data_IF_352089301568
#
_entry.id   IF_352089301568
#
_cell.length_a   1.000
_cell.length_b   1.000
_cell.length_c   1.000
_cell.angle_alpha   90.00
_cell.angle_beta   90.00
_cell.angle_gamma   90.00
#
_symmetry.space_group_name_H-M   'P 1'
#
loop_
_entity.id
_entity.type
_entity.pdbx_description
1 polymer ?
#
# COMPACT_ATOMS: atom_id res chain seq x y z
N UNK A 1 -20.75 115.31 -19.01
CA UNK A 1 -21.10 117.03 -18.80
C UNK A 1 -20.00 117.56 -17.44
N UNK A 2 -19.20 118.30 -17.85
CA UNK A 2 -18.72 119.62 -18.64
C UNK A 2 -17.38 119.74 -19.15
N UNK A 3 -16.86 120.61 -20.07
CA UNK A 3 -15.96 121.15 -20.35
C UNK A 3 -14.90 121.56 -19.63
N UNK A 4 -13.64 121.96 -19.51
CA UNK A 4 -12.81 122.49 -20.78
C UNK A 4 -11.76 122.33 -20.01
N UNK A 5 -10.24 121.68 -21.07
CA UNK A 5 -9.20 123.06 -21.49
C UNK A 5 -8.51 122.53 -22.26
N UNK A 6 -7.80 123.20 -22.90
CA UNK A 6 -7.09 123.81 -23.59
C UNK A 6 -5.75 124.76 -23.26
N UNK A 7 -4.82 123.95 -23.97
CA UNK A 7 -3.66 125.16 -24.63
C UNK A 7 -2.20 124.96 -24.62
N UNK A 8 -1.41 124.70 -25.80
CA UNK A 8 -0.03 125.01 -25.98
C UNK A 8 0.63 126.55 -25.17
N UNK A 9 1.88 125.67 -24.58
CA UNK A 9 2.90 126.57 -24.68
C UNK A 9 4.59 125.28 -25.18
N UNK A 10 4.38 125.43 -26.31
CA UNK A 10 5.88 125.99 -26.83
C UNK A 10 7.03 125.32 -26.35
N UNK A 11 7.90 125.68 -27.69
CA UNK A 11 9.60 124.66 -27.31
C UNK A 11 9.94 125.92 -27.04
N UNK A 12 11.41 125.49 -26.85
CA UNK A 12 12.77 126.01 -27.65
C UNK A 12 14.19 125.31 -26.65
N UNK A 13 15.32 125.12 -27.56
CA UNK A 13 17.01 125.00 -27.05
C UNK A 13 16.86 123.94 -25.98
N UNK A 14 18.33 122.81 -26.60
CA UNK A 14 18.78 121.89 -25.76
C UNK A 14 20.07 122.98 -26.05
N UNK A 15 20.82 123.25 -25.00
CA UNK A 15 22.04 123.16 -25.30
C UNK A 15 23.39 121.71 -24.55
N UNK A 16 24.39 120.99 -25.19
CA UNK A 16 25.26 121.10 -25.04
C UNK A 16 25.29 120.36 -24.05
N UNK A 17 26.14 118.91 -23.85
CA UNK A 17 26.71 118.20 -23.21
C UNK A 17 28.37 118.56 -22.29
N UNK A 18 28.58 118.77 -21.14
CA UNK A 18 29.97 118.57 -20.80
C UNK A 18 30.33 117.37 -19.97
N UNK A 19 31.84 117.05 -19.98
CA UNK A 19 31.74 115.89 -19.38
C UNK A 19 32.32 116.18 -18.00
N UNK A 20 31.60 116.05 -16.91
CA UNK A 20 31.60 116.13 -15.47
C UNK A 20 32.68 115.32 -14.66
N UNK A 21 33.63 115.66 -13.73
CA UNK A 21 34.70 114.93 -13.23
C UNK A 21 33.71 114.18 -12.26
N UNK A 22 33.89 112.84 -11.51
CA UNK A 22 33.12 111.85 -10.72
C UNK A 22 32.73 113.30 -9.21
N UNK A 23 33.82 113.39 -9.23
CA UNK A 23 33.52 113.92 -7.48
C UNK A 23 32.39 115.17 -7.44
N UNK A 24 32.39 115.43 -8.30
CA UNK A 24 31.62 116.82 -8.44
C UNK A 24 29.84 116.24 -9.09
N UNK A 25 29.86 115.06 -10.07
CA UNK A 25 29.28 114.67 -10.26
C UNK A 25 28.61 113.65 -9.29
N UNK A 26 29.12 113.58 -8.28
CA UNK A 26 28.43 112.83 -6.77
C UNK A 26 27.95 113.83 -6.11
N UNK A 27 28.82 115.11 -5.41
CA UNK A 27 28.77 116.00 -4.92
C UNK A 27 26.70 116.01 -5.70
N UNK A 28 26.73 116.73 -7.05
CA UNK A 28 25.43 117.10 -7.42
C UNK A 28 24.30 116.16 -7.37
N UNK A 29 24.75 114.45 -7.67
CA UNK A 29 23.88 113.22 -7.47
C UNK A 29 23.41 113.10 -5.76
N UNK A 30 24.56 113.38 -5.13
CA UNK A 30 24.30 113.92 -3.42
C UNK A 30 23.18 114.52 -3.27
N UNK A 31 23.55 116.04 -3.51
CA UNK A 31 22.76 117.36 -3.15
C UNK A 31 21.28 116.67 -3.56
N UNK A 32 21.38 116.44 -4.80
CA UNK A 32 19.73 115.71 -5.95
C UNK A 32 18.94 114.78 -4.92
N UNK A 33 20.15 113.93 -4.83
CA UNK A 33 19.32 112.67 -3.56
C UNK A 33 18.70 113.32 -2.77
N UNK A 34 19.30 114.11 -1.57
CA UNK A 34 19.04 114.65 -0.23
C UNK A 34 18.31 115.88 -0.75
N UNK A 35 17.74 116.70 -1.83
CA UNK A 35 16.79 117.10 -2.61
C UNK A 35 15.20 116.15 -2.75
N UNK A 36 15.54 115.28 -3.22
CA UNK A 36 14.57 114.17 -3.66
C UNK A 36 14.06 113.35 -2.20
N UNK A 37 14.99 112.95 -1.19
CA UNK A 37 14.29 112.71 0.08
C UNK A 37 13.73 113.53 0.51
N UNK A 38 13.95 114.55 0.61
CA UNK A 38 13.46 116.06 1.47
C UNK A 38 12.11 116.41 0.89
N UNK A 39 12.07 115.97 -0.41
CA UNK A 39 10.75 115.96 -1.39
C UNK A 39 9.51 115.01 -1.00
N UNK A 40 10.37 113.75 -1.08
CA UNK A 40 9.49 112.40 -0.88
C UNK A 40 8.81 112.51 1.01
N UNK A 41 10.12 112.60 1.68
CA UNK A 41 9.24 112.99 3.31
C UNK A 41 8.56 114.18 3.15
N UNK A 42 8.30 115.11 2.30
CA UNK A 42 7.43 116.15 2.21
C UNK A 42 5.99 115.92 1.56
N UNK A 43 6.05 115.35 0.59
CA UNK A 43 5.13 114.77 -0.02
C UNK A 43 4.29 113.49 0.34
N UNK A 44 4.87 112.51 1.68
CA UNK A 44 4.73 111.24 2.36
C UNK A 44 3.95 112.47 3.66
N UNK A 45 4.48 113.24 3.88
CA UNK A 45 3.46 114.20 4.94
C UNK A 45 2.21 114.90 4.56
N UNK A 46 2.79 115.30 3.13
CA UNK A 46 0.94 116.04 2.79
C UNK A 46 0.46 114.93 2.21
N UNK A 47 0.54 113.62 2.17
CA UNK A 47 -0.53 112.49 1.90
C UNK A 47 -0.72 112.01 2.92
N UNK A 48 -0.17 112.13 4.09
CA UNK A 48 -0.22 111.51 5.60
C UNK A 48 -1.47 112.83 5.94
N UNK A 49 -1.03 113.65 6.13
CA UNK A 49 -1.76 114.89 6.58
C UNK A 49 -3.27 115.15 5.77
N UNK A 50 -2.96 114.96 4.40
CA UNK A 50 -4.18 115.01 3.74
C UNK A 50 -5.16 113.81 4.33
N UNK A 51 -4.41 112.58 4.11
CA UNK A 51 -5.44 111.29 5.02
C UNK A 51 -5.69 111.68 5.81
N UNK A 52 -5.11 112.18 6.72
CA UNK A 52 -5.68 112.42 8.37
C UNK A 52 -6.65 113.93 7.99
N UNK A 53 -7.01 114.76 6.83
CA UNK A 53 -7.83 115.56 7.26
C UNK A 53 -8.97 114.94 6.61
N UNK A 54 -9.19 113.91 5.66
CA UNK A 54 -9.82 113.85 4.35
C UNK A 54 -10.69 112.42 6.23
N UNK A 55 -10.05 111.60 6.13
CA UNK A 55 -10.39 110.97 7.29
C UNK A 55 -11.27 112.25 8.56
N UNK A 56 -10.72 112.55 9.08
CA UNK A 56 -11.59 114.00 10.01
C UNK A 56 -12.19 114.54 9.10
N UNK A 57 -12.78 114.97 7.93
CA UNK A 57 -13.40 115.44 7.47
C UNK A 57 -14.44 114.35 7.39
N UNK A 58 -14.41 112.96 7.35
CA UNK A 58 -15.62 112.22 6.91
C UNK A 58 -16.00 111.71 8.49
N UNK A 59 -14.88 111.52 9.14
CA UNK A 59 -15.61 111.80 10.86
C UNK A 59 -16.67 112.49 11.09
N UNK A 60 -16.18 114.19 10.84
CA UNK A 60 -17.15 115.35 10.74
C UNK A 60 -18.49 115.12 10.50
N UNK A 61 -18.33 114.80 8.58
CA UNK A 61 -19.01 114.53 8.05
C UNK A 61 -20.70 113.46 8.93
N UNK A 62 -19.72 112.26 9.46
CA UNK A 62 -20.96 111.02 9.73
C UNK A 62 -21.33 112.02 11.34
N UNK A 63 -20.41 112.81 12.14
CA UNK A 63 -20.80 113.48 13.43
C UNK A 63 -21.85 114.39 13.10
N UNK A 64 -21.76 115.32 11.93
CA UNK A 64 -23.18 115.97 11.42
C UNK A 64 -24.00 114.98 10.95
N UNK A 65 -23.95 114.40 10.54
CA UNK A 65 -25.26 113.01 9.85
C UNK A 65 -25.85 112.50 11.28
N UNK A 66 -25.38 112.22 12.32
CA UNK A 66 -25.69 111.52 13.44
C UNK A 66 -26.20 112.36 14.54
N UNK A 67 -25.76 113.63 14.24
CA UNK A 67 -25.85 115.34 15.26
C UNK A 67 -27.82 115.49 14.50
N UNK A 68 -27.42 115.62 13.25
CA UNK A 68 -28.99 116.54 12.38
C UNK A 68 -30.34 115.23 12.55
N UNK A 69 -29.83 114.31 12.64
CA UNK A 69 -30.73 112.97 12.46
C UNK A 69 -30.89 112.97 14.31
N UNK A 70 -30.64 112.92 15.24
CA UNK A 70 -30.82 113.29 16.98
C UNK A 70 -31.48 114.23 16.70
N UNK A 71 -31.12 115.24 16.21
CA UNK A 71 -31.88 116.79 16.35
C UNK A 71 -33.20 116.53 15.87
N UNK A 72 -33.79 115.91 14.69
CA UNK A 72 -34.53 115.81 13.53
C UNK A 72 -35.54 114.72 14.80
N UNK A 73 -34.43 113.93 15.10
CA UNK A 73 -35.73 112.79 16.30
C UNK A 73 -36.75 113.90 17.41
N UNK A 74 -35.33 114.92 18.08
CA UNK A 74 -35.88 115.17 19.18
C UNK A 74 -37.14 116.71 18.88
N UNK A 75 -37.16 117.20 17.71
CA UNK A 75 -37.67 118.11 17.12
C UNK A 75 -39.25 117.24 16.77
N UNK A 76 -39.23 116.20 16.39
CA UNK A 76 -40.57 115.17 16.59
C UNK A 76 -41.51 115.27 17.50
N UNK A 77 -42.51 115.59 17.48
CA UNK A 77 -43.74 115.38 18.69
C UNK A 77 -43.60 114.19 19.40
N UNK A 78 -44.16 114.03 20.33
CA UNK A 78 -43.81 112.65 21.21
C UNK A 78 -44.40 111.59 20.66
N UNK A 79 -45.64 111.43 19.95
CA UNK A 79 -46.18 110.65 19.35
C UNK A 79 -44.97 109.99 18.05
N UNK A 80 -44.68 111.01 17.13
CA UNK A 80 -43.39 110.76 16.15
C UNK A 80 -42.68 109.96 17.16
N UNK A 81 -41.92 110.62 18.10
CA UNK A 81 -40.76 109.80 18.90
C UNK A 81 -40.84 108.59 19.28
N UNK A 82 -41.99 108.18 19.87
CA UNK A 82 -42.57 106.83 20.06
C UNK A 82 -42.45 106.24 18.62
N UNK A 83 -43.26 106.54 17.73
CA UNK A 83 -43.19 105.97 16.24
C UNK A 83 -41.67 105.09 16.08
N UNK A 84 -40.75 106.79 16.05
CA UNK A 84 -39.62 106.00 15.77
C UNK A 84 -38.72 105.05 16.55
N UNK A 85 -39.08 105.05 17.55
CA UNK A 85 -38.33 103.97 18.70
C UNK A 85 -39.53 102.95 18.31
N UNK A 86 -40.21 102.65 18.46
CA UNK A 86 -41.04 101.45 17.85
C UNK A 86 -40.74 100.96 16.49
N UNK A 87 -40.68 101.76 15.69
CA UNK A 87 -39.87 101.19 14.20
C UNK A 87 -38.27 100.88 14.28
N UNK A 88 -37.58 101.26 15.04
CA UNK A 88 -36.26 100.93 15.34
C UNK A 88 -36.25 98.89 16.27
N UNK A 89 -37.29 98.85 17.09
CA UNK A 89 -37.48 97.89 17.97
C UNK A 89 -38.00 96.59 16.60
N UNK A 90 -38.85 97.17 16.06
CA UNK A 90 -39.82 96.17 14.84
C UNK A 90 -38.65 95.56 14.12
N UNK A 91 -37.55 96.73 13.81
CA UNK A 91 -36.73 96.30 12.42
C UNK A 91 -35.97 95.80 13.32
N UNK A 92 -35.77 95.80 14.26
CA UNK A 92 -34.38 94.45 15.35
C UNK A 92 -35.05 93.00 15.07
N UNK A 93 -35.99 93.07 15.49
CA UNK A 93 -37.32 91.88 15.69
C UNK A 93 -37.32 91.29 14.53
N UNK A 94 -37.11 91.76 13.35
CA UNK A 94 -37.68 91.56 12.15
C UNK A 94 -36.00 91.38 11.20
N UNK A 95 -35.17 91.62 11.57
CA UNK A 95 -33.70 91.30 11.14
C UNK A 95 -33.66 90.26 12.12
N UNK A 96 -33.72 90.07 13.12
CA UNK A 96 -33.91 88.90 14.61
C UNK A 96 -34.29 87.51 13.19
N UNK A 97 -35.81 88.19 12.84
CA UNK A 97 -36.40 86.27 12.41
C UNK A 97 -36.02 86.38 11.42
N UNK A 98 -35.79 87.36 10.26
CA UNK A 98 -35.07 87.05 9.16
C UNK A 98 -34.11 86.11 9.30
N UNK A 99 -33.04 86.44 9.80
CA UNK A 99 -31.78 85.31 10.40
C UNK A 99 -32.11 84.31 10.68
N UNK A 100 -33.29 83.69 11.41
CA UNK A 100 -33.43 83.05 12.41
C UNK A 100 -34.31 81.66 11.14
N UNK A 101 -35.05 82.67 10.57
CA UNK A 101 -35.87 81.73 9.04
C UNK A 101 -34.58 81.10 8.25
N UNK A 102 -33.84 81.76 7.92
CA UNK A 102 -32.53 81.54 7.07
C UNK A 102 -31.72 80.71 7.69
N UNK A 103 -31.68 80.57 8.67
CA UNK A 103 -30.92 79.09 10.00
C UNK A 103 -31.64 78.16 9.49
N UNK A 104 -33.16 77.99 10.08
CA UNK A 104 -34.42 77.06 10.23
C UNK A 104 -34.05 76.98 8.80
N UNK A 105 -34.15 77.39 8.05
CA UNK A 105 -34.10 77.25 6.53
C UNK A 105 -32.30 76.25 5.70
N UNK A 106 -31.62 76.79 6.08
CA UNK A 106 -30.11 76.39 5.99
C UNK A 106 -30.31 74.57 6.79
N UNK A 107 -30.88 74.50 7.97
CA UNK A 107 -31.03 73.62 8.47
C UNK A 107 -31.94 72.51 8.22
N UNK A 108 -33.08 73.10 7.57
CA UNK A 108 -34.31 72.12 6.71
C UNK A 108 -33.56 71.70 5.39
N UNK A 109 -33.19 72.56 5.09
CA UNK A 109 -32.36 71.94 3.96
C UNK A 109 -31.28 70.45 3.95
N UNK A 110 -30.09 71.05 4.92
CA UNK A 110 -29.22 69.76 5.42
C UNK A 110 -29.71 67.89 5.94
N UNK A 111 -31.11 68.66 6.66
CA UNK A 111 -32.23 67.87 7.19
C UNK A 111 -32.56 66.73 6.01
N UNK A 112 -32.74 67.24 5.00
CA UNK A 112 -33.45 66.51 3.59
C UNK A 112 -32.44 66.14 2.74
N UNK A 113 -31.19 66.23 2.80
CA UNK A 113 -30.30 66.15 1.97
C UNK A 113 -29.82 65.08 2.71
N UNK A 114 -29.66 65.10 3.87
CA UNK A 114 -28.97 63.76 4.40
C UNK A 114 -30.34 62.92 4.98
N UNK A 115 -31.45 63.43 5.02
CA UNK A 115 -32.96 62.49 4.47
C UNK A 115 -32.65 61.35 3.20
N UNK A 116 -32.59 62.13 2.35
CA UNK A 116 -32.22 61.59 0.65
C UNK A 116 -31.41 60.43 0.97
N UNK A 117 -30.36 61.09 1.62
CA UNK A 117 -29.03 60.20 1.73
C UNK A 117 -29.05 58.64 2.44
N UNK A 118 -29.79 58.67 3.30
CA UNK A 118 -30.11 57.72 4.53
C UNK A 118 -31.08 56.82 3.66
N UNK A 119 -32.13 57.23 2.63
CA UNK A 119 -33.19 56.45 2.56
C UNK A 119 -32.41 55.61 1.40
N UNK A 120 -31.45 56.21 0.39
CA UNK A 120 -30.54 55.66 -0.79
C UNK A 120 -29.65 54.69 0.30
N UNK A 121 -29.05 54.79 1.24
CA UNK A 121 -28.40 54.22 1.99
C UNK A 121 -29.14 52.69 2.25
N UNK A 122 -30.18 52.72 2.56
CA UNK A 122 -31.02 52.51 3.32
C UNK A 122 -31.70 50.99 2.20
N UNK A 123 -31.56 51.51 1.14
CA UNK A 123 -32.30 50.83 -0.10
C UNK A 123 -31.13 49.88 -0.82
N UNK A 124 -29.57 50.62 -0.92
CA UNK A 124 -28.36 49.61 -1.37
C UNK A 124 -28.78 48.64 -0.54
N UNK A 125 -28.78 48.88 0.78
CA UNK A 125 -28.37 48.25 2.36
C UNK A 125 -29.50 46.65 1.90
N UNK A 126 -30.64 46.91 1.78
CA UNK A 126 -32.02 46.51 1.18
C UNK A 126 -31.78 45.44 0.46
N UNK A 127 -30.97 45.87 -0.82
CA UNK A 127 -30.88 44.68 -1.99
C UNK A 127 -29.61 43.79 -1.72
N UNK A 128 -28.43 44.76 -1.19
CA UNK A 128 -27.45 43.57 -1.01
C UNK A 128 -27.73 42.55 0.22
N UNK A 129 -28.42 42.73 1.71
CA UNK A 129 -29.50 41.87 2.12
C UNK A 129 -29.94 40.94 1.33
N UNK A 130 -31.00 41.27 0.53
CA UNK A 130 -31.55 40.36 -0.26
C UNK A 130 -30.74 39.48 -0.81
N UNK A 131 -29.65 40.06 -1.90
CA UNK A 131 -29.05 38.88 -2.87
C UNK A 131 -28.05 38.06 -1.71
N UNK A 132 -26.98 38.71 -0.60
CA UNK A 132 -26.96 37.77 0.29
C UNK A 132 -27.57 36.82 0.95
N UNK A 133 -28.85 36.60 0.92
CA UNK A 133 -29.97 35.41 1.31
C UNK A 133 -29.68 34.42 -0.05
N UNK A 134 -29.76 35.35 -0.84
CA UNK A 134 -30.06 34.01 -1.87
C UNK A 134 -28.75 32.98 -2.02
N UNK A 135 -27.94 33.73 -2.23
CA UNK A 135 -26.35 33.33 -1.92
C UNK A 135 -26.21 32.31 -0.86
N UNK A 136 -26.59 32.20 -0.04
CA UNK A 136 -26.76 31.83 1.39
C UNK A 136 -27.97 30.66 1.27
N UNK A 137 -28.94 30.86 0.36
CA UNK A 137 -29.85 29.71 0.16
C UNK A 137 -29.41 29.31 -0.95
N UNK A 138 -28.32 29.25 -1.83
CA UNK A 138 -28.16 28.08 -3.25
C UNK A 138 -27.12 27.66 -2.33
N UNK A 139 -25.81 27.99 -1.81
CA UNK A 139 -25.20 27.50 -0.62
C UNK A 139 -25.50 26.45 0.52
N UNK A 140 -26.81 26.66 0.44
CA UNK A 140 -27.09 25.90 1.28
C UNK A 140 -27.93 24.13 0.83
N UNK A 141 -28.37 24.75 -0.63
CA UNK A 141 -29.27 23.61 -1.17
C UNK A 141 -27.93 23.02 -2.02
N UNK A 142 -26.89 23.34 -1.91
CA UNK A 142 -25.50 23.13 -2.65
C UNK A 142 -24.71 21.69 -1.30
N UNK A 143 -24.93 22.29 0.01
CA UNK A 143 -24.61 21.79 0.58
C UNK A 143 -25.61 20.36 0.70
N UNK A 144 -26.89 20.82 1.24
CA UNK A 144 -27.64 19.66 0.96
C UNK A 144 -27.70 18.59 0.18
N UNK A 145 -27.26 19.06 -1.09
CA UNK A 145 -27.14 17.92 -2.31
C UNK A 145 -25.73 16.98 -2.18
N UNK A 146 -24.95 17.98 -1.68
CA UNK A 146 -23.47 17.13 -1.24
C UNK A 146 -23.56 15.85 -0.39
N UNK A 147 -23.99 16.33 0.66
CA UNK A 147 -24.60 15.66 2.44
C UNK A 147 -24.97 14.53 1.72
N UNK A 148 -26.27 14.49 0.94
CA UNK A 148 -27.05 13.48 0.67
C UNK A 148 -26.34 12.11 -0.62
N UNK A 149 -25.06 13.04 -1.09
CA UNK A 149 -24.41 12.28 -1.83
C UNK A 149 -22.96 11.32 -1.24
N UNK A 150 -22.97 12.03 -0.41
CA UNK A 150 -21.70 11.25 0.80
C UNK A 150 -22.52 10.22 1.65
N UNK A 151 -23.59 10.73 2.57
CA UNK A 151 -24.44 9.64 3.16
C UNK A 151 -24.63 8.36 2.21
N UNK A 152 -25.00 8.42 1.04
CA UNK A 152 -25.50 7.62 0.01
C UNK A 152 -24.51 6.84 -0.54
N UNK A 153 -22.71 7.28 -0.25
CA UNK A 153 -21.77 7.10 -1.20
C UNK A 153 -21.51 5.62 0.34
N UNK A 154 -21.36 5.99 1.44
CA UNK A 154 -21.42 5.98 2.49
C UNK A 154 -21.74 4.66 3.13
N UNK A 155 -23.48 4.97 2.52
CA UNK A 155 -24.02 3.53 2.51
C UNK A 155 -24.39 2.32 1.21
N UNK A 156 -23.29 2.66 0.29
CA UNK A 156 -23.32 1.57 -0.52
C UNK A 156 -21.62 0.94 0.28
N UNK A 157 -20.32 2.27 0.23
CA UNK A 157 -19.77 1.35 1.09
C UNK A 157 -19.82 0.31 2.10
N UNK A 158 -20.68 0.75 3.01
CA UNK A 158 -21.12 -0.28 4.38
C UNK A 158 -21.33 -1.52 3.65
N UNK A 159 -22.34 -1.42 2.54
CA UNK A 159 -23.02 -2.66 2.33
C UNK A 159 -22.08 -3.66 1.56
N UNK A 160 -21.04 -2.85 0.64
CA UNK A 160 -19.77 -3.86 -0.21
C UNK A 160 -19.11 -3.92 1.11
N UNK A 161 -18.60 -3.45 2.09
CA UNK A 161 -18.04 -4.02 3.50
C UNK A 161 -18.62 -5.25 3.76
N UNK A 162 -19.83 -5.15 4.69
CA UNK A 162 -20.67 -6.34 4.76
C UNK A 162 -20.63 -7.64 4.11
N UNK A 163 -20.85 -7.00 2.52
CA UNK A 163 -21.37 -8.23 2.28
C UNK A 163 -19.75 -9.02 1.40
N UNK A 164 -18.61 -8.38 1.53
CA UNK A 164 -17.35 -9.00 1.29
C UNK A 164 -17.22 -9.73 3.20
N UNK A 165 -17.19 -9.06 4.16
CA UNK A 165 -16.48 -9.58 5.25
C UNK A 165 -17.74 -11.02 5.09
N UNK A 166 -19.10 -10.89 4.86
CA UNK A 166 -19.83 -12.54 4.54
C UNK A 166 -19.17 -13.07 3.77
N UNK A 167 -19.03 -12.94 2.69
CA UNK A 167 -18.01 -13.87 1.63
C UNK A 167 -17.09 -14.44 2.39
N UNK A 168 -15.92 -13.79 2.74
CA UNK A 168 -14.85 -13.91 3.40
C UNK A 168 -14.88 -15.38 4.32
N UNK A 169 -16.14 -14.95 5.00
CA UNK A 169 -16.56 -16.08 6.19
C UNK A 169 -16.95 -17.03 5.59
N UNK A 170 -17.51 -17.31 4.59
CA UNK A 170 -18.28 -18.19 3.95
C UNK A 170 -17.11 -19.60 3.16
N UNK A 171 -16.26 -18.38 2.39
CA UNK A 171 -14.58 -19.15 2.03
C UNK A 171 -14.11 -19.68 3.11
N UNK A 172 -14.02 -19.09 3.92
CA UNK A 172 -12.64 -19.83 5.00
C UNK A 172 -13.75 -21.06 6.11
N UNK A 173 -14.88 -20.93 5.76
CA UNK A 173 -15.70 -22.35 6.71
C UNK A 173 -15.71 -23.06 5.81
N UNK A 174 -16.07 -22.76 4.19
CA UNK A 174 -15.78 -24.03 3.03
C UNK A 174 -14.71 -24.85 3.06
N UNK A 175 -13.63 -23.75 3.19
CA UNK A 175 -12.06 -24.13 3.26
C UNK A 175 -11.76 -25.27 4.37
N UNK A 176 -12.02 -24.85 5.69
CA UNK A 176 -12.26 -25.60 6.95
C UNK A 176 -13.04 -26.74 6.46
N UNK A 177 -14.30 -26.57 6.41
CA UNK A 177 -14.88 -28.02 6.08
C UNK A 177 -14.28 -29.18 5.36
N UNK A 178 -13.61 -28.54 3.91
CA UNK A 178 -12.83 -29.12 2.75
C UNK A 178 -11.56 -29.93 3.18
N UNK A 179 -10.69 -29.03 4.35
CA UNK A 179 -9.60 -29.68 4.87
C UNK A 179 -9.99 -30.71 5.93
N UNK A 180 -10.73 -30.79 6.46
CA UNK A 180 -11.15 -31.51 7.41
C UNK A 180 -12.13 -32.80 6.66
N UNK A 181 -12.29 -32.63 5.91
CA UNK A 181 -12.77 -33.78 5.13
C UNK A 181 -11.47 -34.34 4.45
N UNK A 182 -10.54 -34.03 4.08
CA UNK A 182 -9.58 -33.98 3.33
C UNK A 182 -8.44 -34.99 4.18
N UNK A 183 -8.40 -34.46 5.80
CA UNK A 183 -7.67 -34.85 6.55
C UNK A 183 -8.05 -36.49 7.20
N UNK A 184 -9.63 -36.24 6.73
CA UNK A 184 -10.22 -38.00 7.17
C UNK A 184 -9.59 -39.16 6.10
N UNK A 185 -9.81 -38.61 4.74
CA UNK A 185 -9.47 -39.22 3.89
C UNK A 185 -8.35 -39.70 4.07
N UNK A 186 -6.92 -39.06 4.50
CA UNK A 186 -5.65 -38.99 4.53
C UNK A 186 -5.28 -40.09 5.35
N UNK A 187 -6.15 -39.95 6.76
CA UNK A 187 -6.01 -40.85 8.07
C UNK A 187 -6.68 -42.47 7.52
N UNK A 188 -7.60 -42.59 6.69
CA UNK A 188 -8.34 -43.43 6.22
C UNK A 188 -7.22 -44.15 5.19
N UNK A 189 -6.80 -43.64 4.61
CA UNK A 189 -5.76 -44.22 3.54
C UNK A 189 -4.04 -44.94 3.78
N UNK A 190 -3.72 -43.62 5.12
CA UNK A 190 -2.85 -44.03 5.67
C UNK A 190 -3.03 -45.46 6.73
N UNK A 191 -4.20 -45.61 6.91
CA UNK A 191 -4.63 -46.90 7.99
C UNK A 191 -4.89 -48.24 6.96
N UNK A 192 -5.49 -47.87 5.46
CA UNK A 192 -5.28 -48.69 4.68
C UNK A 192 -4.58 -49.09 3.86
N UNK A 193 -3.26 -48.48 4.26
CA UNK A 193 -1.56 -48.53 3.51
C UNK A 193 -0.88 -49.65 4.52
N UNK A 194 -0.92 -49.03 6.38
CA UNK A 194 -0.79 -49.99 7.01
C UNK A 194 -1.20 -51.31 7.02
N UNK A 195 -2.23 -51.64 6.71
CA UNK A 195 -2.98 -52.77 6.73
C UNK A 195 -2.35 -53.64 5.42
N UNK A 196 -1.97 -53.20 4.54
CA UNK A 196 -1.60 -53.64 3.15
C UNK A 196 0.13 -54.19 3.45
N UNK A 197 0.63 -53.57 4.35
CA UNK A 197 2.42 -53.68 4.58
C UNK A 197 1.99 -54.92 5.61
N UNK A 198 1.37 -54.65 6.31
CA UNK A 198 1.16 -55.89 7.49
C UNK A 198 0.81 -57.16 6.41
N UNK A 199 0.10 -57.29 5.37
CA UNK A 199 -0.26 -58.60 4.77
C UNK A 199 1.05 -58.93 3.91
N UNK A 200 1.59 -57.57 3.27
CA UNK A 200 2.39 -57.82 2.27
C UNK A 200 3.93 -58.59 3.31
N UNK A 201 4.31 -58.04 4.20
CA UNK A 201 5.42 -58.75 5.43
C UNK A 201 4.92 -60.17 5.59
N UNK A 202 3.19 -60.71 5.84
CA UNK A 202 2.77 -61.79 6.20
C UNK A 202 3.06 -62.83 4.86
N UNK A 203 2.69 -62.47 3.62
CA UNK A 203 3.22 -62.99 2.26
C UNK A 203 4.68 -63.16 2.03
N UNK A 204 5.27 -62.01 2.26
CA UNK A 204 6.99 -62.07 2.04
C UNK A 204 7.61 -62.99 3.05
N UNK A 205 7.32 -63.09 4.55
CA UNK A 205 7.48 -64.31 5.82
C UNK A 205 7.05 -65.34 4.96
N UNK A 206 5.98 -65.65 4.36
CA UNK A 206 5.29 -67.54 4.19
C UNK A 206 6.19 -67.58 2.74
N UNK A 207 6.36 -66.65 1.81
CA UNK A 207 7.30 -67.10 0.54
C UNK A 207 8.74 -67.04 0.59
N UNK A 208 9.41 -66.37 2.11
CA UNK A 208 10.84 -67.26 2.59
C UNK A 208 10.87 -68.35 3.07
N UNK A 209 9.55 -68.70 3.96
CA UNK A 209 9.39 -70.20 4.74
C UNK A 209 9.48 -71.42 3.24
N UNK A 210 9.16 -70.90 2.47
CA UNK A 210 8.92 -71.98 1.24
C UNK A 210 9.95 -72.00 0.75
N UNK A 211 11.14 -71.20 0.70
CA UNK A 211 12.08 -71.16 -0.03
C UNK A 211 13.39 -72.26 0.92
N UNK A 212 13.05 -71.22 1.69
CA UNK A 212 14.26 -72.21 2.97
C UNK A 212 13.89 -73.42 3.21
N UNK A 213 12.57 -73.74 3.12
CA UNK A 213 12.08 -75.20 3.21
C UNK A 213 12.51 -76.02 1.82
N UNK A 214 12.04 -75.59 0.87
CA UNK A 214 12.29 -75.65 -0.71
C UNK A 214 14.25 -75.90 -0.47
N UNK A 215 15.09 -75.52 -0.27
CA UNK A 215 16.51 -75.18 -0.12
C UNK A 215 16.74 -76.03 1.07
N UNK A 216 16.06 -76.70 2.05
CA UNK A 216 16.45 -77.83 3.15
C UNK A 216 16.44 -79.14 1.76
N UNK A 217 15.01 -79.30 1.20
CA UNK A 217 14.88 -80.03 0.29
C UNK A 217 16.07 -80.69 -0.72
N UNK A 218 16.25 -79.41 -1.09
CA UNK A 218 17.40 -79.53 -2.42
C UNK A 218 18.52 -79.83 -1.73
N UNK A 219 19.34 -79.63 -0.88
CA UNK A 219 20.20 -79.91 0.15
C UNK A 219 20.35 -81.38 0.57
N UNK A 220 19.26 -81.98 1.44
CA UNK A 220 18.98 -83.35 1.21
C UNK A 220 18.89 -83.92 0.31
N UNK A 221 18.55 -83.65 -1.19
CA UNK A 221 18.58 -84.64 -2.41
C UNK A 221 20.21 -84.20 -2.63
N UNK A 222 20.97 -83.16 -2.42
CA UNK A 222 22.08 -83.24 -3.09
C UNK A 222 22.99 -84.27 -2.01
N UNK A 223 22.86 -84.41 -0.99
CA UNK A 223 23.39 -85.08 0.32
C UNK A 223 23.22 -86.74 -0.28
N UNK A 224 22.04 -87.11 -0.40
CA UNK A 224 21.70 -88.00 -0.36
C UNK A 224 22.14 -88.51 -1.93
N UNK A 225 22.64 -87.63 -3.32
CA UNK A 225 22.86 -88.30 -4.13
C UNK A 225 24.83 -88.05 -4.21
N UNK A 226 25.60 -87.38 -3.25
CA UNK A 226 26.57 -87.88 -2.97
C UNK A 226 27.20 -88.65 -2.40
N UNK A 227 25.79 -89.40 -0.97
CA UNK A 227 25.97 -90.44 -0.30
C UNK A 227 25.80 -91.68 -1.37
N UNK A 228 24.96 -91.36 -1.88
CA UNK A 228 24.91 -92.48 -3.17
C UNK A 228 25.80 -92.78 -4.21
N UNK A 229 26.64 -92.34 -4.50
CA UNK A 229 27.83 -92.05 -5.50
C UNK A 229 28.90 -92.60 -4.84
N UNK A 230 29.15 -92.21 -3.31
CA UNK A 230 30.63 -92.70 -2.89
C UNK A 230 29.92 -94.83 -2.29
N UNK A 231 28.88 -94.59 -2.04
CA UNK A 231 28.18 -96.14 -2.25
C UNK A 231 28.46 -97.11 -3.34
N UNK A 232 28.59 -96.02 -4.55
CA UNK A 232 28.79 -96.97 -5.88
C UNK A 232 30.13 -96.57 -5.95
N UNK A 233 31.22 -96.05 -5.49
CA UNK A 233 32.51 -96.20 -5.70
C UNK A 233 33.39 -97.20 -4.84
N UNK A 234 32.76 -97.34 -3.63
CA UNK A 234 33.10 -98.64 -2.62
C UNK A 234 32.90 -99.71 -3.05
N UNK A 235 31.08 -100.10 -3.45
CA UNK A 235 30.84 -100.90 -3.91
C UNK A 235 31.53 -101.45 -5.65
N UNK A 236 31.63 -100.69 -6.08
CA UNK A 236 32.34 -100.92 -7.62
C UNK A 236 33.95 -101.41 -7.66
N UNK A 237 34.46 -101.30 -6.36
CA UNK A 237 35.92 -101.28 -5.97
C UNK A 237 36.12 -102.94 -5.46
N UNK A 238 34.81 -103.18 -4.29
CA UNK A 238 34.47 -104.43 -3.41
C UNK A 238 34.07 -105.10 -4.40
N UNK A 239 33.30 -105.36 -5.37
CA UNK A 239 32.84 -106.55 -6.47
C UNK A 239 34.32 -106.63 -6.79
N UNK A 240 34.75 -105.42 -7.48
CA UNK A 240 36.25 -106.12 -8.59
C UNK A 240 36.92 -107.07 -7.29
N UNK A 241 37.50 -106.44 -6.64
CA UNK A 241 37.91 -107.25 -5.67
C UNK A 241 37.69 -108.65 -5.18
N UNK A 242 36.29 -108.65 -4.77
CA UNK A 242 35.94 -109.96 -4.53
C UNK A 242 35.46 -110.75 -5.45
N UNK A 243 35.27 -110.23 -6.89
CA UNK A 243 35.36 -111.25 -8.68
C UNK A 243 36.78 -112.10 -8.64
N UNK A 244 37.56 -110.81 -8.60
CA UNK A 244 39.18 -111.49 -8.49
C UNK A 244 39.74 -112.34 -7.35
N UNK A 245 39.66 -112.15 -6.41
CA UNK A 245 39.48 -113.13 -5.05
C UNK A 245 38.81 -114.71 -5.36
N UNK A 246 37.74 -114.97 -5.88
CA UNK A 246 36.18 -115.48 -6.53
C UNK A 246 36.79 -116.18 -7.39
N UNK A 247 37.61 -115.65 -8.95
CA UNK A 247 38.68 -115.74 -9.93
C UNK A 247 39.62 -116.62 -9.25
N UNK A 248 40.30 -116.27 -8.47
CA UNK A 248 41.98 -116.47 -8.18
C UNK A 248 41.74 -117.55 -7.05
N UNK A 249 40.74 -118.20 -6.56
CA UNK A 249 40.30 -118.92 -5.95
C UNK A 249 39.62 -120.42 -6.51
N UNK A 250 38.92 -120.38 -7.77
CA UNK A 250 38.52 -120.96 -8.56
C UNK A 250 39.88 -121.79 -9.76
N UNK A 251 40.37 -121.14 -9.66
CA UNK A 251 42.07 -120.76 -10.73
C UNK A 251 42.67 -121.90 -10.13
N UNK A 252 43.13 -121.51 -8.82
CA UNK A 252 43.78 -122.72 -7.73
C UNK A 252 43.15 -123.72 -7.54
N UNK A 253 41.86 -123.87 -7.37
CA UNK A 253 41.38 -125.53 -6.86
C UNK A 253 41.06 -125.90 -8.36
N UNK A 254 41.17 -125.24 -9.51
CA UNK A 254 41.32 -126.44 -11.12
C UNK A 254 42.44 -126.78 -11.54
N UNK A 255 43.72 -126.25 -10.66
CA UNK A 255 44.70 -126.44 -10.81
C UNK A 255 45.40 -127.88 -9.76
N UNK A 256 44.40 -127.72 -8.95
CA UNK A 256 44.82 -129.34 -7.96
C UNK A 256 43.67 -130.21 -8.39
N UNK A 257 43.28 -130.21 -9.23
CA UNK A 257 42.12 -131.12 -10.52
C UNK A 257 40.52 -131.09 -9.92
N UNK A 258 40.40 -130.44 -8.66
CA UNK A 258 39.21 -130.70 -8.21
C UNK A 258 38.13 -129.67 -8.54
N UNK A 259 38.14 -129.00 -9.67
CA UNK A 259 37.18 -128.43 -10.62
C UNK A 259 37.66 -127.68 -11.74
N UNK A 260 36.71 -128.01 -12.87
CA UNK A 260 37.40 -127.29 -13.97
C UNK A 260 37.66 -125.91 -13.68
N UNK A 261 38.69 -125.64 -14.73
CA UNK A 261 38.90 -124.22 -14.88
C UNK A 261 38.32 -123.38 -15.31
N UNK A 262 38.38 -121.88 -14.90
CA UNK A 262 37.39 -120.99 -15.07
C UNK A 262 37.75 -120.28 -16.10
N UNK A 263 36.56 -119.88 -17.08
CA UNK A 263 36.77 -119.44 -17.92
C UNK A 263 37.52 -117.96 -18.25
N UNK A 264 38.42 -117.91 -18.99
CA UNK A 264 39.07 -116.01 -18.42
C UNK A 264 38.46 -114.91 -18.13
N UNK A 265 38.66 -114.37 -17.56
CA UNK A 265 37.42 -113.31 -16.88
C UNK A 265 38.33 -111.89 -16.37
N UNK A 266 38.21 -111.04 -17.25
CA UNK A 266 39.08 -109.81 -16.97
C UNK A 266 38.70 -108.92 -16.36
N UNK A 267 39.91 -107.50 -16.13
CA UNK A 267 39.79 -106.90 -14.89
C UNK A 267 40.50 -105.07 -15.19
N UNK A 268 41.34 -105.67 -16.29
CA UNK A 268 41.60 -104.55 -16.74
C UNK A 268 40.83 -103.33 -18.01
N UNK A 269 39.74 -103.22 -17.92
CA UNK A 269 38.48 -103.00 -18.54
C UNK A 269 38.46 -102.64 -20.54
N UNK A 270 39.49 -103.26 -20.91
CA UNK A 270 39.74 -103.55 -22.52
C UNK A 270 38.28 -103.61 -22.90
N UNK A 271 37.74 -102.75 -24.03
CA UNK A 271 36.57 -102.92 -24.84
C UNK A 271 36.13 -103.97 -25.37
N UNK A 272 36.85 -104.90 -26.07
CA UNK A 272 36.97 -106.26 -27.10
C UNK A 272 36.83 -107.36 -25.88
N UNK A 273 36.56 -107.58 -24.81
CA UNK A 273 36.58 -108.35 -23.84
C UNK A 273 35.54 -109.37 -23.60
N UNK A 274 35.23 -110.26 -24.05
CA UNK A 274 33.70 -111.22 -24.17
C UNK A 274 33.42 -111.55 -22.84
N UNK A 275 34.18 -111.44 -21.32
CA UNK A 275 33.82 -111.37 -19.85
C UNK A 275 34.68 -111.29 -19.23
N UNK A 276 34.16 -109.53 -18.89
CA UNK A 276 35.10 -108.35 -18.24
C UNK A 276 33.77 -108.23 -16.40
N UNK A 277 34.69 -108.13 -15.48
CA UNK A 277 33.93 -107.56 -14.56
C UNK A 277 33.18 -106.29 -14.45
N UNK A 278 33.80 -105.10 -15.88
CA UNK A 278 33.26 -103.93 -16.13
C UNK A 278 31.79 -104.30 -16.73
N UNK A 279 31.85 -105.62 -17.23
CA UNK A 279 30.26 -106.04 -18.06
C UNK A 279 29.16 -105.99 -17.06
N UNK A 280 29.54 -107.07 -15.90
CA UNK A 280 28.36 -107.13 -15.00
C UNK A 280 28.11 -105.69 -14.32
N UNK A 281 28.97 -104.78 -13.40
CA UNK A 281 29.01 -103.51 -13.50
C UNK A 281 27.72 -102.49 -14.53
N UNK A 282 28.14 -102.68 -15.93
CA UNK A 282 27.32 -101.94 -17.02
C UNK A 282 26.24 -102.67 -17.10
N UNK A 283 25.86 -103.98 -16.23
CA UNK A 283 24.78 -104.63 -16.40
C UNK A 283 23.76 -104.34 -15.30
N UNK A 284 24.28 -104.16 -14.02
CA UNK A 284 23.93 -103.58 -12.73
C UNK A 284 23.57 -102.23 -12.70
N UNK A 285 24.45 -101.74 -13.43
CA UNK A 285 24.17 -100.08 -13.98
C UNK A 285 22.40 -100.31 -15.17
N UNK A 286 21.65 -101.71 -15.70
CA UNK A 286 20.62 -101.18 -16.52
C UNK A 286 19.47 -101.81 -15.79
N UNK A 287 18.27 -101.22 -15.97
CA UNK A 287 17.04 -101.57 -15.56
C UNK A 287 16.92 -103.23 -16.00
N UNK A 288 15.59 -103.43 -14.97
CA UNK A 288 15.22 -104.92 -15.50
C UNK A 288 13.43 -104.37 -15.39
N UNK A 289 13.70 -104.79 -17.26
CA UNK A 289 12.56 -104.80 -17.96
C UNK A 289 11.33 -105.19 -17.34
N UNK A 290 11.23 -106.22 -16.39
CA UNK A 290 10.36 -107.23 -16.40
C UNK A 290 9.42 -106.93 -15.12
N UNK A 291 9.79 -106.17 -14.11
CA UNK A 291 9.14 -106.28 -12.87
C UNK A 291 8.24 -104.74 -12.59
N UNK A 292 7.12 -105.20 -12.11
CA UNK A 292 5.91 -104.14 -12.31
C UNK A 292 6.21 -103.32 -10.94
N UNK A 293 6.48 -103.60 -10.13
CA UNK A 293 6.69 -103.37 -8.56
C UNK A 293 7.93 -103.88 -8.61
N UNK A 294 8.74 -102.91 -8.04
CA UNK A 294 10.10 -102.97 -7.37
C UNK A 294 10.15 -102.15 -6.08
N UNK A 295 10.67 -102.96 -5.04
CA UNK A 295 11.18 -101.83 -3.63
C UNK A 295 12.24 -101.18 -3.78
N UNK A 296 12.19 -99.98 -2.62
CA UNK A 296 13.49 -99.23 -2.99
C UNK A 296 14.89 -100.05 -2.43
N UNK A 297 14.44 -100.64 -1.53
CA UNK A 297 15.42 -102.08 -1.08
C UNK A 297 16.13 -103.06 -1.81
N UNK A 298 15.32 -103.31 -3.17
CA UNK A 298 15.79 -104.28 -4.16
C UNK A 298 16.80 -103.21 -4.88
N UNK A 299 16.57 -102.36 -5.34
CA UNK A 299 17.76 -101.94 -6.36
C UNK A 299 19.04 -101.79 -6.36
N UNK A 300 19.87 -101.43 -6.89
CA UNK A 300 21.44 -101.43 -7.03
C UNK A 300 21.47 -99.83 -6.83
N UNK A 301 22.83 -99.76 -6.57
CA UNK A 301 23.32 -98.33 -5.83
C UNK A 301 22.83 -97.32 -7.12
N UNK A 302 23.53 -97.92 -8.74
CA UNK A 302 23.55 -97.27 -9.73
C UNK A 302 22.00 -96.88 -10.30
N UNK A 303 20.97 -97.97 -9.88
CA UNK A 303 19.69 -97.72 -9.95
C UNK A 303 18.90 -96.51 -8.93
N UNK A 304 19.68 -96.80 -7.65
CA UNK A 304 19.38 -95.81 -6.40
C UNK A 304 19.57 -94.27 -6.95
N UNK A 305 21.02 -94.23 -7.69
CA UNK A 305 21.23 -92.80 -8.12
C UNK A 305 20.44 -92.32 -9.12
N UNK A 306 20.10 -93.06 -10.10
CA UNK A 306 19.16 -92.77 -11.18
C UNK A 306 17.87 -92.64 -11.01
N UNK A 307 16.61 -92.96 -9.47
CA UNK A 307 16.08 -92.73 -8.93
C UNK A 307 15.68 -91.41 -8.16
N UNK A 308 17.21 -91.28 -7.86
CA UNK A 308 17.65 -89.76 -6.85
C UNK A 308 17.45 -88.59 -7.62
N UNK A 309 18.24 -89.11 -8.72
CA UNK A 309 18.52 -87.99 -10.20
C UNK A 309 17.02 -87.51 -10.80
N UNK A 310 16.00 -88.92 -10.91
CA UNK A 310 15.00 -88.30 -11.38
C UNK A 310 14.02 -87.61 -10.49
N UNK A 311 13.91 -88.01 -9.06
CA UNK A 311 13.23 -87.33 -8.39
C UNK A 311 14.00 -85.13 -8.11
N UNK A 312 15.03 -85.43 -8.00
CA UNK A 312 15.60 -84.15 -7.88
C UNK A 312 15.14 -83.59 -9.26
N UNK A 313 15.17 -84.06 -10.23
CA UNK A 313 14.65 -83.43 -11.83
C UNK A 313 12.97 -82.65 -11.69
N UNK A 314 12.56 -84.02 -11.07
CA UNK A 314 10.35 -83.49 -11.32
C UNK A 314 10.83 -82.60 -10.00
N UNK A 315 11.16 -82.85 -9.01
CA UNK A 315 10.98 -81.32 -7.91
C UNK A 315 11.48 -80.30 -8.35
N UNK A 316 12.11 -79.79 -9.00
CA UNK A 316 12.61 -78.75 -9.82
C UNK A 316 11.73 -78.46 -11.31
N UNK A 317 11.18 -79.26 -11.08
CA UNK A 317 10.20 -78.95 -12.55
C UNK A 317 10.47 -79.19 -13.71
N UNK A 318 11.50 -79.95 -13.64
CA UNK A 318 12.80 -80.43 -14.96
C UNK A 318 11.72 -81.84 -15.57
N UNK A 319 10.85 -82.13 -15.41
CA UNK A 319 9.82 -82.97 -16.05
C UNK A 319 9.28 -82.48 -17.60
N UNK A 320 9.69 -82.63 -18.19
CA UNK A 320 9.62 -82.47 -19.99
C UNK A 320 8.34 -81.52 -19.80
N UNK A 321 8.30 -80.51 -19.77
CA UNK A 321 7.24 -79.34 -20.05
C UNK A 321 6.21 -79.65 -21.63
N UNK A 322 5.59 -80.92 -21.78
CA UNK A 322 4.21 -80.84 -22.18
C UNK A 322 3.16 -79.76 -22.29
N UNK A 323 3.32 -79.05 -22.91
CA UNK A 323 2.72 -77.86 -23.60
C UNK A 323 1.08 -78.10 -23.00
N UNK A 324 0.63 -77.43 -22.30
CA UNK A 324 -0.95 -77.10 -22.05
C UNK A 324 -0.94 -75.18 -21.06
N UNK A 325 -2.34 -75.20 -21.45
CA UNK A 325 -2.64 -74.08 -20.24
C UNK A 325 -1.84 -72.61 -19.78
N UNK A 326 -2.07 -71.39 -20.80
CA UNK A 326 -2.55 -70.33 -20.16
C UNK A 326 -2.11 -70.37 -18.69
N UNK A 327 -1.30 -68.68 -18.20
CA UNK A 327 -1.34 -67.56 -17.78
C UNK A 327 -0.54 -66.44 -17.85
N UNK A 328 -0.89 -65.60 -18.67
CA UNK A 328 0.25 -63.82 -18.87
C UNK A 328 -0.86 -63.61 -17.48
N UNK A 329 -0.50 -62.79 -17.19
CA UNK A 329 -1.08 -61.60 -15.80
C UNK A 329 -1.40 -60.71 -17.02
N UNK A 330 -3.11 -60.27 -16.81
CA UNK A 330 -3.19 -58.70 -17.13
C UNK A 330 -2.21 -57.29 -17.30
N UNK A 331 -2.04 -56.72 -18.10
CA UNK A 331 -1.55 -55.50 -17.94
C UNK A 331 -2.84 -55.24 -18.08
N UNK A 332 -2.81 -53.72 -17.13
CA UNK A 332 -3.45 -52.57 -17.15
C UNK A 332 -3.96 -51.85 -17.99
N UNK A 333 -5.14 -51.78 -18.71
CA UNK A 333 -5.75 -50.39 -19.48
C UNK A 333 -5.37 -49.27 -19.68
N UNK A 334 -4.13 -48.54 -20.54
CA UNK A 334 -4.05 -46.98 -20.43
C UNK A 334 -4.59 -46.97 -21.71
N UNK A 335 -5.83 -45.52 -21.41
CA UNK A 335 -6.46 -45.43 -22.73
C UNK A 335 -6.06 -43.96 -22.32
N UNK A 336 -5.44 -44.08 -23.65
CA UNK A 336 -5.03 -42.59 -24.29
C UNK A 336 -5.92 -42.27 -26.04
N UNK A 337 -6.54 -41.14 -25.74
CA UNK A 337 -6.97 -40.52 -26.50
C UNK A 337 -6.22 -40.93 -28.08
N UNK A 338 -7.28 -41.06 -29.52
CA UNK A 338 -7.10 -40.73 -30.79
C UNK A 338 -8.58 -41.23 -31.43
N UNK A 339 -9.11 -40.14 -31.15
CA UNK A 339 -10.77 -38.99 -31.66
C UNK A 339 -10.00 -38.64 -33.23
N UNK A 340 -10.14 -39.84 -34.31
CA UNK A 340 -10.04 -39.69 -35.34
C UNK A 340 -11.02 -38.83 -36.70
N UNK A 341 -10.61 -37.89 -37.41
CA UNK A 341 -11.66 -36.98 -38.22
C UNK A 341 -12.70 -37.36 -39.00
N UNK A 342 -14.40 -36.77 -38.65
CA UNK A 342 -14.73 -36.68 -39.95
C UNK A 342 -15.39 -35.54 -40.26
N UNK A 343 -15.19 -34.90 -41.27
CA UNK A 343 -16.10 -33.32 -41.71
C UNK A 343 -16.99 -33.96 -42.79
N UNK A 344 -18.04 -33.03 -42.36
CA UNK A 344 -19.08 -32.11 -43.61
C UNK A 344 -19.28 -31.40 -43.36
N UNK A 345 -19.33 -30.38 -44.33
CA UNK A 345 -19.94 -28.56 -44.12
C UNK A 345 -21.15 -28.46 -44.03
N UNK A 346 -22.04 -27.32 -43.60
CA UNK A 346 -20.88 -25.85 -43.77
C UNK A 346 -21.04 -24.55 -43.58
N UNK A 347 -20.62 -23.66 -43.51
CA UNK A 347 -20.81 -22.06 -43.84
C UNK A 347 -22.05 -21.70 -42.85
N UNK A 348 -21.68 -20.57 -42.38
CA UNK A 348 -22.48 -19.37 -42.46
C UNK A 348 -21.77 -18.28 -41.68
N UNK A 349 -21.25 -17.24 -42.57
CA UNK A 349 -20.66 -16.17 -41.66
C UNK A 349 -19.46 -15.75 -40.94
N UNK A 350 -18.78 -15.19 -41.23
CA UNK A 350 -17.87 -14.33 -40.93
C UNK A 350 -17.83 -12.60 -40.08
N UNK A 351 -17.52 -12.03 -39.66
CA UNK A 351 -15.53 -10.57 -39.89
C UNK A 351 -14.85 -10.90 -38.35
N UNK A 352 -13.49 -11.28 -39.15
CA UNK A 352 -12.85 -9.99 -38.42
C UNK A 352 -12.74 -9.62 -37.41
N UNK A 353 -11.71 -9.11 -36.57
CA UNK A 353 -10.36 -8.38 -36.95
C UNK A 353 -9.53 -8.03 -35.29
N UNK A 354 -8.69 -8.10 -35.44
CA UNK A 354 -7.25 -8.59 -36.01
C UNK A 354 -5.79 -8.33 -35.54
N UNK A 355 -4.34 -7.88 -35.71
CA UNK A 355 -3.02 -8.00 -35.20
C UNK A 355 -2.11 -8.60 -34.20
N UNK A 356 -1.72 -9.65 -34.03
CA UNK A 356 -0.32 -9.35 -34.01
C UNK A 356 0.29 -8.18 -33.48
N UNK A 357 1.69 -8.63 -32.41
CA UNK A 357 3.07 -8.88 -32.35
C UNK A 357 3.80 -9.69 -31.74
N UNK A 358 4.95 -9.25 -32.51
CA UNK A 358 6.14 -10.44 -33.07
C UNK A 358 7.16 -10.61 -31.25
N UNK A 359 7.69 -12.11 -31.21
CA UNK A 359 9.26 -12.48 -31.04
C UNK A 359 10.25 -12.18 -29.52
N UNK A 360 10.62 -12.66 -28.99
CA UNK A 360 11.92 -13.34 -28.93
C UNK A 360 12.63 -12.57 -28.28
N UNK A 361 14.16 -13.04 -27.01
CA UNK A 361 14.99 -14.26 -27.29
C UNK A 361 14.64 -15.19 -26.18
N UNK A 362 15.27 -16.21 -26.65
CA UNK A 362 15.90 -17.06 -25.42
C UNK A 362 16.92 -16.69 -24.52
N UNK A 363 17.16 -17.15 -23.28
CA UNK A 363 18.75 -17.04 -22.93
C UNK A 363 18.79 -18.49 -22.03
N UNK A 364 19.61 -19.30 -22.84
CA UNK A 364 20.23 -20.21 -21.84
C UNK A 364 21.34 -20.41 -21.24
N UNK A 365 22.04 -20.87 -20.42
CA UNK A 365 22.76 -21.35 -19.39
C UNK A 365 22.99 -22.55 -18.77
N UNK A 366 24.12 -22.61 -19.00
CA UNK A 366 24.42 -24.33 -18.48
C UNK A 366 24.60 -24.88 -16.52
N UNK A 367 23.88 -25.98 -16.70
CA UNK A 367 24.53 -27.07 -15.99
C UNK A 367 25.19 -27.31 -14.75
N UNK A 368 24.94 -27.72 -13.55
CA UNK A 368 25.83 -28.45 -12.96
C UNK A 368 25.17 -29.14 -12.04
N UNK A 369 25.73 -30.83 -11.65
CA UNK A 369 25.38 -31.67 -10.99
C UNK A 369 24.76 -31.49 -9.73
N UNK A 370 23.66 -32.57 -8.96
CA UNK A 370 23.64 -32.67 -7.86
C UNK A 370 24.89 -34.13 -7.85
N UNK A 371 25.49 -34.19 -6.55
CA UNK A 371 24.41 -35.32 -5.54
C UNK A 371 24.26 -35.19 -3.88
N UNK A 372 23.78 -36.05 -3.43
CA UNK A 372 24.27 -35.67 -1.92
C UNK A 372 22.60 -36.11 -1.00
N UNK A 373 22.05 -36.77 -0.70
CA UNK A 373 21.13 -36.99 0.54
C UNK A 373 22.02 -37.80 1.52
N UNK A 374 22.07 -37.36 2.84
CA UNK A 374 21.98 -37.65 4.20
C UNK A 374 20.82 -37.86 4.69
N UNK A 375 20.47 -39.07 5.61
CA UNK A 375 18.66 -38.65 6.18
C UNK A 375 18.72 -38.68 7.60
N UNK A 376 18.01 -37.53 7.89
CA UNK A 376 17.28 -37.71 8.72
C UNK A 376 17.92 -37.00 10.40
N UNK A 377 17.49 -35.87 11.15
CA UNK A 377 17.29 -35.75 11.88
C UNK A 377 16.43 -34.20 12.67
N UNK A 378 15.32 -34.41 13.14
CA UNK A 378 14.44 -33.30 14.01
C UNK A 378 13.75 -32.85 12.68
N UNK A 379 12.30 -33.43 12.44
CA UNK A 379 11.19 -32.55 12.34
C UNK A 379 10.32 -32.24 13.57
N UNK A 380 10.69 -32.28 14.82
CA UNK A 380 10.09 -31.85 15.82
C UNK A 380 10.11 -29.89 16.07
N UNK A 381 11.60 -29.29 15.77
CA UNK A 381 11.98 -28.43 16.15
C UNK A 381 11.61 -26.91 14.95
N UNK A 382 11.14 -27.56 14.21
CA UNK A 382 11.14 -26.65 12.57
C UNK A 382 9.23 -26.36 12.96
N UNK A 383 8.63 -27.02 13.79
CA UNK A 383 7.03 -26.76 13.42
C UNK A 383 7.40 -25.73 14.66
N UNK A 384 7.91 -26.27 15.82
CA UNK A 384 8.17 -25.49 17.07
C UNK A 384 8.18 -23.91 16.79
N UNK A 385 9.10 -23.40 16.50
CA UNK A 385 9.76 -22.47 15.56
C UNK A 385 8.97 -21.63 14.60
N UNK A 386 8.37 -22.11 13.93
CA UNK A 386 6.95 -21.57 13.09
C UNK A 386 5.74 -21.05 13.80
N UNK A 387 5.56 -21.82 14.71
CA UNK A 387 4.71 -21.61 16.09
C UNK A 387 5.28 -19.91 16.45
N UNK A 388 5.71 -19.81 16.62
CA UNK A 388 7.04 -18.84 17.98
C UNK A 388 7.07 -17.44 16.79
N UNK A 389 7.45 -17.60 15.74
CA UNK A 389 7.71 -16.80 14.88
C UNK A 389 6.24 -16.30 14.99
N UNK A 390 5.41 -16.58 14.45
CA UNK A 390 4.03 -16.28 14.14
C UNK A 390 3.17 -15.04 15.29
N UNK A 391 3.40 -15.90 16.21
CA UNK A 391 3.46 -15.27 17.89
C UNK A 391 3.68 -13.73 17.72
N UNK A 392 5.47 -13.97 17.72
CA UNK A 392 6.20 -12.40 18.15
C UNK A 392 5.85 -11.52 16.97
N UNK A 393 5.68 -11.95 15.74
CA UNK A 393 5.30 -11.12 14.70
C UNK A 393 3.55 -10.46 14.97
N UNK A 394 2.78 -11.08 15.45
CA UNK A 394 1.55 -10.92 15.77
C UNK A 394 1.56 -9.85 16.79
N UNK A 395 2.38 -9.90 17.62
CA UNK A 395 2.36 -8.74 18.68
C UNK A 395 3.56 -7.59 18.18
N UNK A 396 4.46 -7.83 17.65
CA UNK A 396 5.01 -6.96 17.14
C UNK A 396 4.33 -5.65 16.32
N UNK A 397 3.53 -6.24 15.44
CA UNK A 397 2.49 -5.23 14.31
C UNK A 397 1.91 -5.09 15.64
N UNK A 398 0.79 -5.53 16.20
CA UNK A 398 -0.05 -4.90 16.95
C UNK A 398 0.64 -3.68 17.94
N UNK A 399 2.05 -3.64 19.01
CA UNK A 399 2.52 -2.83 18.91
C UNK A 399 2.57 -1.32 18.37
N UNK A 400 3.35 -1.74 17.34
CA UNK A 400 3.21 -0.38 15.82
C UNK A 400 1.73 -0.04 15.71
N UNK A 401 1.08 -0.37 15.56
CA UNK A 401 -0.06 -0.16 15.26
C UNK A 401 -0.90 0.72 16.25
N UNK A 402 -0.74 0.16 18.07
CA UNK A 402 -0.67 1.56 19.58
C UNK A 402 0.33 2.11 19.10
N UNK A 403 1.66 2.14 18.98
CA UNK A 403 2.71 3.34 19.05
C UNK A 403 2.02 4.72 17.80
N UNK A 404 1.84 3.92 16.36
CA UNK A 404 1.21 4.58 15.60
C UNK A 404 -0.65 5.53 15.99
N UNK A 405 -1.02 4.89 16.73
CA UNK A 405 -2.20 5.44 17.09
C UNK A 405 -2.25 6.71 17.93
N UNK A 406 -1.10 6.17 19.26
CA UNK A 406 -0.77 7.24 20.26
C UNK A 406 0.12 8.42 19.47
N UNK A 407 0.85 7.79 18.27
CA UNK A 407 1.73 9.22 17.85
C UNK A 407 0.81 9.93 16.75
N UNK A 408 -0.12 8.76 16.56
CA UNK A 408 -1.46 9.89 15.53
C UNK A 408 -2.46 10.87 16.65
N UNK A 409 -2.54 10.25 17.71
CA UNK A 409 -3.21 10.78 18.87
C UNK A 409 -2.54 12.46 19.52
N UNK A 410 -1.09 12.46 20.00
CA UNK A 410 -0.49 13.68 19.98
C UNK A 410 0.04 14.31 19.24
N UNK A 411 -0.15 14.05 17.72
CA UNK A 411 0.13 14.68 16.92
C UNK A 411 -1.14 15.69 16.61
N UNK A 412 -2.42 14.81 16.80
CA UNK A 412 -3.78 15.58 16.60
C UNK A 412 -3.64 16.68 17.73
N UNK A 413 -3.62 16.07 19.30
CA UNK A 413 -3.68 17.65 20.08
C UNK A 413 -2.61 18.73 19.71
N UNK A 414 -1.34 18.16 19.38
CA UNK A 414 -0.25 19.17 18.76
C UNK A 414 -1.02 20.30 17.71
N UNK A 415 -1.16 20.29 16.74
CA UNK A 415 -2.54 20.96 16.05
C UNK A 415 -3.58 21.83 16.16
N UNK A 416 -3.85 20.82 17.16
CA UNK A 416 -5.52 21.20 17.56
C UNK A 416 -5.38 22.41 18.85
N UNK A 417 -4.10 22.35 19.03
CA UNK A 417 -3.41 23.61 20.12
C UNK A 417 -3.89 23.52 21.01
N UNK A 418 -4.48 22.56 21.83
CA UNK A 418 -5.25 22.50 23.09
C UNK A 418 -4.40 22.01 24.71
N UNK A 419 -3.43 22.93 24.39
CA UNK A 419 -2.56 23.14 25.60
C UNK A 419 -2.74 24.51 26.74
N UNK A 420 -3.67 25.09 26.15
CA UNK A 420 -3.98 26.54 27.39
C UNK A 420 -5.18 26.20 27.81
N UNK A 421 -5.86 27.17 28.73
CA UNK A 421 -7.09 26.98 29.59
C UNK A 421 -7.56 25.26 29.76
N UNK A 422 -6.66 24.99 31.15
CA UNK A 422 -7.33 24.59 32.04
C UNK A 422 -5.94 24.59 33.60
N UNK A 423 -6.24 25.85 33.99
CA UNK A 423 -5.58 26.26 34.90
C UNK A 423 -6.16 27.55 36.04
N UNK A 424 -7.65 27.96 35.52
CA UNK A 424 -8.03 28.43 36.46
C UNK A 424 -9.68 28.51 36.51
N UNK A 425 -9.98 27.55 37.47
CA UNK A 425 -11.56 27.48 37.70
C UNK A 425 -11.96 26.95 39.35
N UNK A 426 -11.18 27.25 40.34
CA UNK A 426 -11.40 26.73 41.41
C UNK A 426 -11.25 28.07 42.48
N UNK A 427 -12.42 28.71 43.05
CA UNK A 427 -12.66 29.81 43.62
C UNK A 427 -13.55 29.63 45.02
N UNK A 428 -13.30 29.08 46.61
CA UNK A 428 -14.06 28.54 47.61
C UNK A 428 -14.75 29.90 47.21
N UNK A 429 -16.28 30.33 48.24
CA UNK A 429 -16.81 31.53 48.31
C UNK A 429 -16.67 31.48 49.97
N UNK A 430 -17.03 32.91 50.55
CA UNK A 430 -17.23 33.57 51.55
C UNK A 430 -17.32 34.57 51.71
N UNK A 431 -17.89 35.29 52.32
CA UNK A 431 -18.25 37.28 52.12
C UNK A 431 -18.36 37.97 52.99
N UNK A 432 -17.76 39.12 53.28
CA UNK A 432 -17.88 40.27 54.27
C UNK A 432 -17.51 41.34 53.86
N UNK A 433 -18.02 42.63 53.32
CA UNK A 433 -18.39 43.94 53.46
C UNK A 433 -16.79 44.69 53.74
N UNK A 434 -16.15 45.91 53.41
CA UNK A 434 -17.09 47.15 53.47
C UNK A 434 -15.99 48.44 53.06
N UNK A 435 -16.52 49.59 52.49
CA UNK A 435 -16.30 50.95 52.73
C UNK A 435 -14.88 51.10 51.64
N UNK A 436 -15.36 52.55 50.39
CA UNK A 436 -14.15 53.09 50.19
C UNK A 436 -13.47 53.52 49.15
N UNK A 437 -13.99 54.55 48.58
CA UNK A 437 -12.58 55.07 47.23
C UNK A 437 -11.90 56.11 47.55
N UNK A 438 -10.68 56.62 46.43
CA UNK A 438 -11.04 57.06 45.38
C UNK A 438 -9.84 56.78 44.31
N UNK A 439 -10.21 57.18 42.75
CA UNK A 439 -9.48 58.05 42.20
C UNK A 439 -8.65 57.26 41.12
N UNK A 440 -8.66 57.76 39.53
CA UNK A 440 -8.41 58.39 38.29
C UNK A 440 -7.10 57.42 37.87
N UNK A 441 -7.14 57.00 36.76
CA UNK A 441 -6.25 57.57 35.33
C UNK A 441 -6.88 56.88 34.26
N UNK A 442 -6.70 57.73 33.41
CA UNK A 442 -7.17 57.37 32.03
C UNK A 442 -5.61 56.82 30.82
N UNK A 443 -5.57 56.17 30.14
CA UNK A 443 -5.02 56.24 28.72
C UNK A 443 -5.22 54.35 28.00
N UNK A 444 -5.77 54.92 27.18
CA UNK A 444 -6.25 54.89 25.43
C UNK A 444 -4.69 54.20 24.60
N UNK A 445 -5.54 53.56 23.78
CA UNK A 445 -4.97 52.50 22.72
C UNK A 445 -3.82 52.08 22.36
N UNK A 446 -3.93 50.80 21.57
CA UNK A 446 -2.30 50.71 21.59
C UNK A 446 -2.79 48.89 20.16
N UNK A 447 -3.34 48.87 19.95
CA UNK A 447 -3.81 47.88 18.86
C UNK A 447 -2.44 47.86 17.45
N UNK A 448 -1.67 46.87 17.68
CA UNK A 448 -0.76 46.88 16.42
C UNK A 448 -0.52 45.62 16.09
N UNK A 449 -1.11 44.83 15.16
CA UNK A 449 -1.18 43.70 14.52
C UNK A 449 -0.13 43.70 13.71
N UNK A 450 1.40 43.09 13.68
CA UNK A 450 1.98 42.88 13.21
C UNK A 450 2.22 41.47 12.17
N UNK A 451 2.12 40.96 11.05
CA UNK A 451 2.63 39.80 10.28
C UNK A 451 3.95 40.15 9.74
N UNK A 452 4.51 38.64 10.03
CA UNK A 452 5.49 38.52 9.36
C UNK A 452 5.50 36.91 9.28
N UNK A 453 4.26 36.91 7.80
CA UNK A 453 5.10 35.10 7.51
C UNK A 453 6.43 35.00 6.41
N UNK A 454 7.08 34.46 7.10
CA UNK A 454 8.39 33.78 7.12
C UNK A 454 9.00 32.79 7.26
N UNK A 455 10.14 32.23 6.76
CA UNK A 455 10.98 31.27 6.39
C UNK A 455 9.93 29.15 6.62
N UNK A 456 9.31 29.38 5.55
CA UNK A 456 9.12 28.05 4.87
C UNK A 456 10.40 27.54 4.05
N UNK A 457 11.87 27.16 4.67
CA UNK A 457 12.89 25.72 3.83
C UNK A 457 14.02 25.91 4.96
N UNK A 458 13.70 24.39 5.19
CA UNK A 458 15.50 24.17 5.75
C UNK A 458 15.01 22.23 5.45
N UNK A 459 15.65 21.38 5.66
CA UNK A 459 14.83 19.91 5.29
C UNK A 459 16.13 19.35 5.94
N UNK A 460 15.04 18.80 6.93
CA UNK A 460 15.38 16.89 7.42
C UNK A 460 14.62 16.64 7.67
#
# INVERSE_FOLDING_TARGET
>A
MMRKYHSNVSSVAKPSEIQLSPSLKENLRNSEKKHQETLRRLENRFFEEKHRLEQEAEKKIVMLAERAHHEAVVQLSTAGRNVFKENVYLHKALTYHLKDAETRQKNSKKLQESHSCLLHQKEINELLVKEKILQLTQQKSQIQTLQKKVVSLENALTYMTTEFETEVLKLQQKAIIENQAGQVEIDKLQQLLQLKDREMNRVKKLAKNILDERTEVEQFFLDALYQVKQQILMNRKHYKQIAQAAFNLKMRTACVGRTEYPRIRTFDGKEHSTNSVNQDLMEAEKWPSTQKNVDIGDLTWEQKEKVLRLLFAKMNGITARKYNQSSKPPVPDYISDSGEMKETGGEINLPDETFITQQVPVSDSNKMMSPGIPKGLQDSDIVRNLLSGQTVHHWYLSLCDVFLLVHKFFFFFYETGFLGIVLEAVSPAWPQTHRGPPASASRVLGLKVCTTTAWLSCLL
#
